data_IF_793966760149
#
_entry.id   IF_793966760149
#
_cell.length_a   1.000
_cell.length_b   1.000
_cell.length_c   1.000
_cell.angle_alpha   90.00
_cell.angle_beta   90.00
_cell.angle_gamma   90.00
#
_symmetry.space_group_name_H-M   'P 1'
#
loop_
_entity.id
_entity.type
_entity.pdbx_description
1 polymer ?
#
# COMPACT_ATOMS: atom_id res chain seq x y z
N UNK A 1 18.01 13.23 -12.12
CA UNK A 1 17.00 13.02 -11.42
C UNK A 1 16.96 13.76 -10.56
N UNK A 2 15.87 14.54 -10.25
CA UNK A 2 15.28 15.09 -8.93
C UNK A 2 14.86 14.15 -8.34
N UNK A 3 15.70 14.74 -6.84
CA UNK A 3 14.92 14.08 -5.75
C UNK A 3 13.49 14.43 -5.23
N UNK A 4 12.41 13.46 -5.15
CA UNK A 4 11.13 14.06 -4.22
C UNK A 4 11.32 14.73 -3.35
N UNK A 5 11.43 16.18 -3.57
CA UNK A 5 11.35 17.11 -2.79
C UNK A 5 10.03 16.72 -1.65
N UNK A 6 9.94 15.82 -0.86
CA UNK A 6 9.34 15.81 0.70
C UNK A 6 8.57 17.11 1.36
N UNK A 7 7.55 17.54 0.42
CA UNK A 7 6.84 18.43 1.06
C UNK A 7 6.58 18.09 2.48
N UNK A 8 6.51 19.50 3.05
CA UNK A 8 6.06 19.49 4.56
C UNK A 8 4.64 18.37 4.71
N UNK A 9 4.00 17.98 5.69
CA UNK A 9 3.02 17.02 6.21
C UNK A 9 1.49 17.84 5.77
N UNK A 10 1.05 18.05 4.66
CA UNK A 10 -0.28 17.51 4.17
C UNK A 10 -1.68 17.22 5.77
N UNK A 11 -1.83 18.41 5.96
CA UNK A 11 -2.61 17.79 7.74
C UNK A 11 -3.35 16.72 7.75
N UNK A 12 -2.98 15.68 7.99
CA UNK A 12 -3.24 14.32 7.85
C UNK A 12 -4.40 14.62 9.11
N UNK A 13 -5.83 14.95 8.35
CA UNK A 13 -7.05 14.81 9.61
C UNK A 13 -7.80 13.40 8.97
N UNK A 14 -7.17 12.50 10.10
CA UNK A 14 -8.33 11.42 10.33
C UNK A 14 -9.81 11.58 10.34
N UNK A 15 -10.75 11.77 9.96
CA UNK A 15 -12.14 11.42 10.24
C UNK A 15 -12.29 10.67 10.96
N UNK A 16 -11.86 9.97 12.48
CA UNK A 16 -12.98 8.84 13.23
C UNK A 16 -14.42 9.69 13.06
N UNK A 17 -14.97 8.69 12.23
CA UNK A 17 -16.70 8.49 12.12
C UNK A 17 -16.75 7.00 13.22
N UNK A 18 -16.99 8.16 14.61
CA UNK A 18 -16.71 7.07 15.83
C UNK A 18 -18.52 5.84 14.88
N UNK A 19 -18.09 4.55 15.01
CA UNK A 19 -19.63 4.04 14.74
C UNK A 19 -20.26 4.05 15.88
N UNK A 20 -21.41 4.62 14.78
CA UNK A 20 -22.77 4.65 16.02
C UNK A 20 -23.42 3.19 15.89
N UNK A 21 -22.29 2.60 16.54
CA UNK A 21 -23.02 1.11 17.39
C UNK A 21 -24.49 1.46 18.13
N UNK A 22 -25.39 2.14 17.37
CA UNK A 22 -26.40 2.14 18.39
C UNK A 22 -27.39 1.11 17.99
N UNK A 23 -27.82 0.70 19.33
CA UNK A 23 -28.83 -0.26 19.31
C UNK A 23 -29.19 -0.71 18.00
N UNK A 24 -28.95 -2.08 17.51
CA UNK A 24 -29.56 -2.73 16.90
C UNK A 24 -31.01 -2.11 16.86
N UNK A 25 -31.85 -1.13 15.86
CA UNK A 25 -33.15 -1.19 15.92
C UNK A 25 -33.81 -2.29 15.54
N UNK A 26 -34.87 -2.91 16.76
CA UNK A 26 -35.75 -3.99 16.20
C UNK A 26 -36.90 -3.90 14.75
N UNK A 27 -35.77 -4.69 14.31
CA UNK A 27 -36.11 -5.21 12.55
C UNK A 27 -37.80 -5.00 12.65
N UNK A 28 -37.85 -3.29 11.96
CA UNK A 28 -38.94 -2.65 11.67
C UNK A 28 -38.97 -4.09 9.92
N UNK A 29 -40.48 -4.16 10.34
CA UNK A 29 -40.51 -5.42 8.49
C UNK A 29 -40.94 -4.12 7.59
N UNK A 30 -40.07 -3.52 7.27
CA UNK A 30 -40.33 -2.04 6.45
C UNK A 30 -40.05 -3.07 5.07
N UNK A 31 -40.93 -3.75 4.57
CA UNK A 31 -41.13 -4.25 3.28
C UNK A 31 -41.11 -3.45 2.29
N UNK A 32 -39.61 -2.55 1.91
CA UNK A 32 -39.66 -2.02 0.56
C UNK A 32 -39.37 -2.89 -0.33
N UNK A 33 -39.75 -2.70 -1.34
CA UNK A 33 -39.23 -3.49 -2.86
C UNK A 33 -37.73 -3.82 -2.95
N UNK A 34 -36.92 -4.49 -1.86
CA UNK A 34 -35.63 -5.03 -2.43
C UNK A 34 -35.40 -5.75 -3.75
N UNK A 35 -34.50 -4.69 -4.29
CA UNK A 35 -33.58 -5.67 -5.83
C UNK A 35 -33.99 -7.51 -5.28
N UNK A 36 -35.00 -7.95 -6.09
CA UNK A 36 -34.94 -9.41 -5.60
C UNK A 36 -33.83 -10.47 -5.80
N UNK A 37 -33.59 -11.00 -5.05
CA UNK A 37 -32.06 -11.48 -4.78
C UNK A 37 -30.93 -10.99 -4.08
N UNK A 38 -31.12 -9.67 -3.59
CA UNK A 38 -30.07 -9.34 -2.59
C UNK A 38 -30.43 -10.06 -0.97
N UNK A 39 -29.82 -10.81 -0.59
CA UNK A 39 -29.53 -11.15 1.07
C UNK A 39 -28.48 -9.92 1.48
N UNK A 40 -29.20 -9.62 2.50
CA UNK A 40 -28.40 -8.71 3.60
C UNK A 40 -27.31 -9.44 4.56
N UNK A 41 -26.59 -9.69 3.51
CA UNK A 41 -25.43 -10.85 4.37
C UNK A 41 -24.44 -10.25 4.48
N UNK A 42 -24.48 -9.22 5.73
CA UNK A 42 -23.25 -8.74 6.53
C UNK A 42 -22.57 -10.06 6.64
N UNK A 43 -21.05 -10.01 6.22
CA UNK A 43 -20.38 -11.31 7.08
C UNK A 43 -19.72 -10.65 8.23
N UNK A 44 -19.76 -11.36 9.18
CA UNK A 44 -19.01 -10.74 10.19
C UNK A 44 -17.26 -10.96 10.62
N UNK A 45 -16.72 -10.01 10.42
CA UNK A 45 -15.08 -9.64 10.51
C UNK A 45 -15.07 -10.68 11.72
N UNK A 46 -14.07 -11.36 11.13
CA UNK A 46 -13.19 -11.99 12.24
C UNK A 46 -11.53 -11.39 12.64
N UNK A 47 -11.58 -9.97 12.82
CA UNK A 47 -10.93 -8.70 13.35
C UNK A 47 -9.59 -9.18 12.38
N UNK A 48 -8.35 -9.32 13.19
CA UNK A 48 -7.16 -9.38 12.44
C UNK A 48 -6.96 -10.01 11.89
N UNK A 49 -7.57 -11.39 11.24
CA UNK A 49 -7.59 -12.24 10.57
C UNK A 49 -8.05 -12.33 8.74
N UNK A 50 -9.08 -11.28 8.80
CA UNK A 50 -9.93 -10.73 7.63
C UNK A 50 -8.86 -9.26 7.53
N UNK A 51 -7.94 -9.26 8.55
CA UNK A 51 -6.94 -7.58 7.80
C UNK A 51 -6.25 -8.01 6.47
N UNK A 52 -6.09 -7.08 5.56
CA UNK A 52 -5.74 -7.48 4.73
C UNK A 52 -4.18 -6.47 4.52
N UNK A 53 -2.95 -6.83 5.36
CA UNK A 53 -2.14 -6.39 5.85
C UNK A 53 -1.05 -6.08 4.82
N UNK A 54 -1.18 -6.24 3.41
CA UNK A 54 -0.30 -6.58 2.22
C UNK A 54 -1.15 -5.61 1.14
N UNK A 55 -0.51 -5.71 -0.11
CA UNK A 55 0.02 -4.87 -0.92
C UNK A 55 -0.65 -5.92 -2.24
N UNK A 56 -2.05 -6.36 -2.77
CA UNK A 56 -2.26 -7.29 -3.50
C UNK A 56 -2.44 -7.16 -5.61
N UNK A 57 -2.41 -5.62 -4.93
CA UNK A 57 -2.76 -5.31 -6.75
C UNK A 57 -1.41 -5.41 -7.66
N UNK A 58 -1.34 -5.94 -8.74
CA UNK A 58 -0.26 -6.28 -9.70
C UNK A 58 0.37 -4.78 -9.46
N UNK A 59 1.59 -4.48 -9.44
CA UNK A 59 2.58 -3.54 -9.61
C UNK A 59 2.48 -2.49 -10.38
N UNK A 60 2.21 -3.36 -11.74
CA UNK A 60 2.07 -3.11 -12.66
C UNK A 60 0.78 -1.89 -13.59
N UNK A 61 -0.44 -2.18 -12.34
CA UNK A 61 -1.84 -1.38 -12.35
C UNK A 61 -1.51 -0.26 -11.65
N UNK A 62 -0.50 -0.77 -10.25
CA UNK A 62 -0.35 1.03 -9.75
C UNK A 62 0.13 1.81 -10.69
N UNK A 63 1.31 1.35 -11.56
CA UNK A 63 2.10 2.29 -12.17
C UNK A 63 1.41 2.73 -13.88
N UNK A 64 0.43 2.09 -14.06
CA UNK A 64 -0.22 2.31 -15.13
C UNK A 64 -1.24 3.45 -14.87
N UNK A 65 -1.73 3.57 -13.41
CA UNK A 65 -2.77 4.31 -13.02
C UNK A 65 -2.35 5.49 -12.75
N UNK A 66 -0.64 5.65 -11.90
CA UNK A 66 -0.13 6.51 -11.74
C UNK A 66 0.73 7.22 -12.96
N UNK A 67 1.11 6.65 -14.26
CA UNK A 67 1.32 7.36 -15.32
C UNK A 67 -0.21 7.88 -16.53
N UNK A 68 -1.46 6.67 -15.84
CA UNK A 68 -2.41 7.48 -16.64
C UNK A 68 -3.05 8.88 -15.91
N UNK A 69 -2.83 9.17 -14.71
CA UNK A 69 -2.76 10.33 -14.31
C UNK A 69 -2.11 11.30 -14.07
N UNK A 70 -0.71 11.55 -14.53
CA UNK A 70 0.32 11.81 -15.27
C UNK A 70 0.42 12.49 -15.84
N UNK A 71 -0.39 11.82 -17.04
CA UNK A 71 -0.77 11.95 -18.55
C UNK A 71 -1.35 13.14 -18.71
N UNK A 72 -3.16 12.77 -17.97
CA UNK A 72 -3.96 13.71 -17.89
C UNK A 72 -3.69 14.89 -17.12
N UNK A 73 -2.57 15.10 -16.59
CA UNK A 73 -2.27 16.41 -15.89
C UNK A 73 -3.07 16.55 -14.57
N UNK A 74 -3.75 15.32 -14.04
CA UNK A 74 -4.50 15.57 -12.90
C UNK A 74 -3.55 15.20 -11.94
N UNK A 75 -2.92 16.20 -11.62
CA UNK A 75 -1.72 16.07 -10.54
C UNK A 75 -2.87 16.62 -8.80
N UNK A 76 -2.95 17.79 -9.09
CA UNK A 76 -3.94 18.26 -8.06
C UNK A 76 -5.33 18.06 -8.02
N UNK A 77 -5.87 17.29 -6.63
CA UNK A 77 -7.43 16.74 -6.28
C UNK A 77 -7.53 17.03 -5.16
N UNK A 78 -9.15 17.17 -4.78
CA UNK A 78 -9.27 17.79 -3.85
C UNK A 78 -9.31 16.42 -2.27
N UNK A 79 -9.53 15.33 -3.17
CA UNK A 79 -9.56 14.48 -2.35
C UNK A 79 -9.49 12.61 -2.55
N UNK A 80 -8.51 12.42 -2.02
CA UNK A 80 -8.17 10.84 -2.23
C UNK A 80 -8.96 9.76 -0.66
N UNK A 81 -9.59 8.96 -1.89
CA UNK A 81 -10.70 7.64 -0.86
C UNK A 81 -9.58 6.82 -0.98
N UNK A 82 -9.75 5.78 -0.39
CA UNK A 82 -8.95 4.44 -0.61
C UNK A 82 -9.55 3.72 0.90
N UNK A 83 -9.23 2.46 0.47
CA UNK A 83 -9.75 1.61 1.42
C UNK A 83 -8.06 1.17 2.03
N UNK A 84 -8.18 1.36 3.76
CA UNK A 84 -7.09 1.51 4.83
C UNK A 84 -6.16 -0.08 4.72
N UNK A 85 -6.65 -1.29 4.13
CA UNK A 85 -5.63 -2.23 4.20
C UNK A 85 -4.48 -2.20 3.12
N UNK A 86 -5.46 -1.89 2.17
CA UNK A 86 -4.75 -1.99 0.53
C UNK A 86 -3.26 -1.21 0.79
N UNK A 87 -3.28 -0.11 1.10
CA UNK A 87 -2.15 1.02 1.06
C UNK A 87 -1.65 1.56 0.00
N UNK A 88 -2.54 0.91 -1.16
CA UNK A 88 -2.30 1.32 -2.61
C UNK A 88 -2.11 3.06 -2.89
N UNK A 89 -3.11 3.67 -2.36
CA UNK A 89 -3.05 5.15 -2.03
C UNK A 89 -1.60 6.06 -1.71
N UNK A 90 -1.23 5.62 -0.80
CA UNK A 90 0.15 5.83 -0.67
C UNK A 90 1.26 6.03 -1.78
N UNK A 91 1.19 4.61 -2.84
CA UNK A 91 1.82 5.03 -3.71
C UNK A 91 1.19 6.14 -5.16
N UNK A 92 -0.03 5.87 -4.77
CA UNK A 92 -0.34 7.12 -5.76
C UNK A 92 -0.26 8.65 -5.47
N UNK A 93 0.39 9.12 -4.06
CA UNK A 93 0.61 10.17 -3.78
C UNK A 93 1.97 10.38 -4.12
N UNK A 94 2.68 9.68 -4.72
CA UNK A 94 4.06 9.75 -5.83
C UNK A 94 3.47 10.56 -7.10
N UNK A 95 2.10 10.77 -7.60
CA UNK A 95 1.75 11.15 -8.85
C UNK A 95 0.39 12.12 -8.34
N UNK A 96 0.01 12.09 -7.33
CA UNK A 96 -1.07 13.01 -7.04
C UNK A 96 -1.30 13.91 -5.79
N UNK A 97 -0.98 15.11 -5.43
CA UNK A 97 -1.55 15.76 -4.58
C UNK A 97 -2.94 15.67 -4.11
N UNK A 98 -3.02 15.04 -3.02
CA UNK A 98 -4.62 15.87 -2.75
C UNK A 98 -4.62 16.62 -1.70
N UNK A 99 -5.67 16.93 -0.79
CA UNK A 99 -5.48 18.22 -0.28
C UNK A 99 -6.31 17.55 0.99
N UNK A 100 -7.39 16.33 0.96
CA UNK A 100 -7.69 15.31 1.57
C UNK A 100 -7.17 14.26 1.18
N UNK A 101 -6.76 13.19 2.43
CA UNK A 101 -7.49 11.82 2.49
C UNK A 101 -7.56 11.00 3.10
N UNK A 102 -8.82 10.41 2.68
CA UNK A 102 -9.65 9.48 4.01
C UNK A 102 -9.45 8.21 3.61
N UNK A 103 -9.21 7.41 4.36
CA UNK A 103 -9.03 6.02 4.30
C UNK A 103 -10.27 5.29 5.17
N UNK A 104 -10.43 4.56 5.02
CA UNK A 104 -11.99 3.74 5.43
C UNK A 104 -11.68 2.23 5.19
N UNK A 105 -12.46 1.73 5.98
CA UNK A 105 -12.40 0.10 5.76
C UNK A 105 -13.82 -0.49 6.82
N UNK A 106 -14.74 -1.64 6.70
CA UNK A 106 -15.46 -1.79 7.10
C UNK A 106 -15.05 -2.56 8.56
N UNK A 107 -13.64 -3.21 8.31
CA UNK A 107 -12.94 -4.04 9.10
C UNK A 107 -11.79 -3.01 10.51
N UNK A 108 -13.00 -2.86 11.13
CA UNK A 108 -12.02 -1.73 12.49
C UNK A 108 -10.69 -2.08 13.02
N UNK A 109 -10.02 -3.25 12.78
CA UNK A 109 -8.43 -3.74 12.79
C UNK A 109 -7.74 -3.26 11.75
N UNK A 110 -8.64 -3.26 10.32
CA UNK A 110 -7.39 -2.47 9.24
C UNK A 110 -7.62 -1.08 9.41
N UNK A 111 -8.67 -0.42 9.74
CA UNK A 111 -8.21 1.40 10.49
C UNK A 111 -7.37 1.21 11.22
N UNK A 112 -7.10 0.25 12.19
CA UNK A 112 -5.97 0.47 13.84
C UNK A 112 -4.79 0.23 12.92
N UNK A 113 -4.78 -0.60 11.89
CA UNK A 113 -3.46 -0.98 11.16
C UNK A 113 -3.29 0.55 10.40
N UNK A 114 -4.24 0.62 9.12
CA UNK A 114 -3.91 2.26 8.59
C UNK A 114 -3.30 3.39 9.74
N UNK A 115 -3.85 3.10 10.54
CA UNK A 115 -3.52 4.78 11.99
C UNK A 115 -2.19 4.26 12.39
N UNK A 116 -1.76 3.07 12.64
CA UNK A 116 -0.43 2.47 13.53
C UNK A 116 1.04 2.94 12.21
N UNK A 117 0.50 1.93 10.65
CA UNK A 117 1.37 2.66 9.58
C UNK A 117 1.47 4.28 9.62
N UNK A 118 0.27 4.95 9.06
CA UNK A 118 0.61 6.57 9.35
C UNK A 118 1.43 7.11 10.45
N UNK A 119 1.52 6.66 11.23
CA UNK A 119 2.45 6.88 12.51
C UNK A 119 3.90 6.86 12.20
N UNK A 120 4.03 5.36 11.79
CA UNK A 120 5.41 5.01 11.09
C UNK A 120 5.56 5.76 10.08
N UNK A 121 4.92 6.31 9.49
CA UNK A 121 5.55 7.36 7.86
C UNK A 121 5.78 8.15 8.74
N UNK A 122 4.83 9.28 9.56
CA UNK A 122 4.91 10.32 10.33
C UNK A 122 6.26 10.00 11.24
N UNK A 123 6.92 9.26 12.11
CA UNK A 123 8.25 8.75 12.88
C UNK A 123 9.39 8.96 11.89
N UNK A 124 9.19 8.73 10.70
CA UNK A 124 10.02 8.79 9.19
C UNK A 124 10.52 9.72 8.67
N UNK A 125 12.02 10.69 8.22
CA UNK A 125 11.88 11.38 7.93
C UNK A 125 12.59 11.41 6.11
N UNK A 126 12.43 9.67 5.98
CA UNK A 126 13.34 8.93 4.30
C UNK A 126 12.20 8.18 4.48
N UNK A 127 12.51 7.68 3.43
CA UNK A 127 12.26 5.90 2.99
C UNK A 127 12.64 5.30 3.37
N UNK A 128 14.13 5.31 3.97
CA UNK A 128 15.09 4.38 4.24
C UNK A 128 14.25 4.60 6.33
N UNK A 129 14.45 5.55 6.48
CA UNK A 129 13.81 4.96 8.05
C UNK A 129 12.30 4.32 7.91
N UNK A 130 11.33 4.84 7.35
CA UNK A 130 10.43 4.16 7.01
C UNK A 130 10.37 2.86 7.06
N UNK A 131 10.93 2.39 5.98
CA UNK A 131 11.13 0.68 5.93
C UNK A 131 12.14 0.13 6.89
N UNK A 132 13.15 0.97 7.83
CA UNK A 132 14.22 0.69 8.96
C UNK A 132 12.86 0.30 9.70
N UNK A 133 12.27 0.78 9.88
CA UNK A 133 10.83 1.08 10.83
C UNK A 133 10.21 -0.21 10.71
N UNK A 134 9.12 -0.28 9.09
CA UNK A 134 8.52 -0.90 8.81
C UNK A 134 9.31 -2.14 9.20
N UNK A 135 10.59 -2.84 8.58
CA UNK A 135 10.72 -4.43 8.87
C UNK A 135 11.60 -4.33 9.91
N UNK A 136 12.15 -3.49 10.86
CA UNK A 136 13.23 -3.78 12.12
C UNK A 136 14.27 -3.97 11.80
N UNK A 137 14.90 -3.02 10.38
CA UNK A 137 16.47 -3.78 9.84
C UNK A 137 16.65 -2.65 9.31
N UNK A 138 17.95 -2.01 9.92
CA UNK A 138 18.57 -1.19 9.43
C UNK A 138 19.00 -0.77 7.92
N UNK A 139 18.28 0.21 7.14
CA UNK A 139 18.65 0.04 5.77
C UNK A 139 19.71 1.01 5.28
N UNK A 140 20.10 1.78 6.34
CA UNK A 140 21.11 2.44 5.98
C UNK A 140 22.68 1.67 6.02
N UNK A 141 22.68 1.00 7.00
CA UNK A 141 23.26 -0.42 7.69
C UNK A 141 23.58 -1.06 6.33
N UNK A 142 22.69 -1.58 5.63
CA UNK A 142 22.39 -2.90 5.14
C UNK A 142 23.03 -1.96 3.36
N UNK A 143 22.90 -0.76 3.39
CA UNK A 143 22.91 0.05 1.78
C UNK A 143 24.40 0.29 1.87
N UNK A 144 25.14 0.46 3.28
CA UNK A 144 26.71 0.97 2.97
C UNK A 144 27.30 -0.40 2.81
N UNK A 145 26.95 -1.78 3.08
CA UNK A 145 27.36 -3.36 3.18
C UNK A 145 27.38 -3.55 1.92
N UNK A 146 25.91 -3.75 1.42
CA UNK A 146 25.61 -4.09 0.19
C UNK A 146 25.19 -3.34 -1.10
N UNK A 147 25.62 -1.93 -1.43
CA UNK A 147 25.33 -1.20 -1.85
C UNK A 147 23.54 -0.79 -1.74
N UNK A 148 23.06 -0.19 -2.52
CA UNK A 148 21.86 0.44 -2.53
C UNK A 148 20.40 -0.29 -2.34
N UNK A 149 19.56 0.05 -1.53
CA UNK A 149 18.29 -1.77 -1.36
C UNK A 149 17.43 -1.26 -2.82
N UNK A 150 17.42 -2.63 -3.80
CA UNK A 150 16.91 -2.48 -5.00
C UNK A 150 16.35 -3.78 -4.87
N UNK A 151 15.41 -4.34 -6.11
CA UNK A 151 15.13 -5.53 -6.13
C UNK A 151 15.85 -6.78 -6.38
N UNK A 152 16.91 -6.89 -6.69
CA UNK A 152 18.02 -7.55 -6.98
C UNK A 152 18.77 -7.95 -5.66
N UNK A 153 18.88 -7.13 -4.55
CA UNK A 153 19.10 -7.57 -3.58
C UNK A 153 18.04 -7.23 -2.03
N UNK A 154 16.87 -7.38 -1.71
CA UNK A 154 15.60 -7.00 -1.16
C UNK A 154 15.50 -8.37 -0.21
N UNK A 155 15.96 -9.52 -0.66
CA UNK A 155 15.65 -10.83 -0.15
C UNK A 155 16.93 -10.48 0.73
N UNK A 156 18.02 -10.51 0.53
CA UNK A 156 18.92 -10.10 1.25
C UNK A 156 18.98 -9.37 2.37
N UNK A 157 18.40 -8.53 2.21
CA UNK A 157 17.72 -7.13 3.42
C UNK A 157 16.92 -7.89 4.28
N UNK A 158 15.78 -8.58 3.83
CA UNK A 158 14.55 -9.19 4.19
C UNK A 158 15.56 -10.42 5.36
N UNK A 159 16.21 -11.14 4.79
CA UNK A 159 17.24 -12.33 5.39
C UNK A 159 18.32 -11.18 6.79
N UNK A 160 18.27 -10.30 6.76
CA UNK A 160 18.74 -9.74 7.92
C UNK A 160 18.24 -10.19 9.57
N UNK A 161 18.76 -10.29 10.58
CA UNK A 161 17.84 -10.37 11.52
C UNK A 161 17.65 -8.99 12.24
N UNK A 162 16.22 -9.05 12.89
CA UNK A 162 15.24 -7.95 13.02
C UNK A 162 16.73 -7.20 14.39
N UNK A 163 16.78 -6.27 14.30
CA UNK A 163 17.32 -4.91 14.98
C UNK A 163 16.18 -4.81 15.91
N UNK A 164 16.35 -5.56 17.51
CA UNK A 164 15.57 -5.12 18.88
C UNK A 164 15.57 -3.62 18.78
N UNK A 165 16.67 -3.22 18.74
CA UNK A 165 16.89 -1.28 18.85
C UNK A 165 15.86 -0.76 18.05
N UNK A 166 15.70 -1.18 16.91
CA UNK A 166 15.26 0.15 15.49
C UNK A 166 13.63 -0.76 16.26
N UNK A 167 13.19 -1.51 16.61
CA UNK A 167 12.20 -2.28 16.97
C UNK A 167 11.30 -1.39 17.99
N UNK A 168 12.56 -1.64 18.83
CA UNK A 168 12.01 -0.89 20.45
C UNK A 168 11.82 0.48 20.41
N UNK A 169 12.60 1.31 19.63
CA UNK A 169 12.61 2.98 19.10
C UNK A 169 11.13 3.16 18.80
N UNK A 170 11.10 2.39 18.00
CA UNK A 170 9.93 2.22 17.14
C UNK A 170 8.48 2.58 18.12
N UNK A 171 8.68 1.45 18.68
CA UNK A 171 7.32 1.29 19.27
C UNK A 171 7.37 2.12 20.71
N UNK A 172 8.48 3.10 21.46
CA UNK A 172 8.31 4.10 22.35
C UNK A 172 7.57 4.84 21.96
N UNK A 173 8.14 5.71 20.28
CA UNK A 173 7.78 7.00 19.69
C UNK A 173 6.42 6.26 19.15
N UNK A 174 5.73 5.53 19.23
CA UNK A 174 4.03 5.43 18.54
C UNK A 174 3.80 5.91 19.48
N UNK A 175 2.48 5.88 19.44
CA UNK A 175 1.13 6.58 20.65
C UNK A 175 0.92 5.04 21.37
N UNK A 176 0.03 5.55 22.42
CA UNK A 176 -0.52 4.70 23.12
C UNK A 176 -1.87 3.45 22.34
N UNK A 177 -2.34 4.18 21.50
CA UNK A 177 -3.23 3.40 20.48
C UNK A 177 -2.15 2.28 19.10
N UNK A 178 -1.91 3.41 18.98
CA UNK A 178 -0.64 2.32 17.70
C UNK A 178 0.56 1.56 18.09
N UNK A 179 1.46 1.40 19.20
CA UNK A 179 2.13 0.99 20.21
C UNK A 179 1.73 -0.66 19.90
N UNK A 180 0.67 -1.11 20.88
CA UNK A 180 0.00 -2.23 20.68
C UNK A 180 -0.15 -2.95 19.11
N UNK A 181 -0.50 -2.16 18.25
CA UNK A 181 -0.94 -2.74 17.09
C UNK A 181 0.17 -3.43 16.47
N UNK A 182 1.35 -2.84 16.44
CA UNK A 182 2.86 -2.49 16.11
C UNK A 182 3.09 -3.86 16.44
N UNK A 183 3.02 -3.92 18.41
CA UNK A 183 3.51 -5.19 18.88
C UNK A 183 2.66 -6.61 18.21
N UNK A 184 1.55 -6.48 18.20
CA UNK A 184 0.84 -7.23 18.00
C UNK A 184 0.74 -7.96 16.52
N UNK A 185 1.03 -6.81 15.53
CA UNK A 185 0.80 -7.29 14.20
C UNK A 185 2.04 -7.24 13.42
N UNK A 186 2.84 -6.24 13.71
CA UNK A 186 4.39 -6.20 12.68
C UNK A 186 5.38 -6.79 13.26
N UNK A 187 5.06 -6.97 14.44
CA UNK A 187 6.03 -7.72 15.11
C UNK A 187 6.43 -8.95 14.86
N UNK A 188 5.14 -9.50 15.08
CA UNK A 188 4.88 -11.37 14.42
C UNK A 188 5.23 -11.12 12.85
N UNK A 189 5.33 -10.17 12.19
CA UNK A 189 5.56 -10.26 10.70
C UNK A 189 6.92 -10.18 10.37
N UNK A 190 7.92 -9.33 11.18
CA UNK A 190 9.03 -9.09 10.88
C UNK A 190 9.57 -10.48 11.31
N UNK A 191 9.23 -10.88 12.31
CA UNK A 191 9.96 -12.20 12.61
C UNK A 191 9.61 -13.77 11.86
N UNK A 192 8.88 -13.15 10.65
CA UNK A 192 8.55 -14.15 9.65
C UNK A 192 7.82 -14.98 10.03
N UNK A 193 6.77 -14.82 11.40
CA UNK A 193 5.74 -15.67 11.21
C UNK A 193 4.06 -15.29 10.64
N UNK A 194 4.07 -16.34 9.91
CA UNK A 194 3.37 -15.94 8.29
C UNK A 194 1.42 -16.56 9.26
N UNK A 195 0.60 -15.47 9.40
CA UNK A 195 -0.68 -15.51 9.18
C UNK A 195 -1.17 -15.71 7.80
N UNK A 196 -1.77 -16.54 8.13
CA UNK A 196 -2.66 -17.02 6.63
C UNK A 196 -3.35 -15.46 5.96
N UNK A 197 -2.92 -15.10 5.01
CA UNK A 197 -3.39 -13.60 4.29
C UNK A 197 -2.41 -12.61 4.52
N UNK A 198 -1.52 -12.75 5.25
CA UNK A 198 -0.41 -11.73 5.85
C UNK A 198 0.64 -11.80 4.89
N UNK A 199 0.60 -11.56 3.26
CA UNK A 199 1.78 -11.79 2.38
C UNK A 199 1.83 -10.77 1.90
N UNK A 200 3.42 -10.42 2.91
CA UNK A 200 3.59 -8.75 1.75
C UNK A 200 5.14 -9.49 1.40
N UNK A 201 5.06 -10.71 0.66
CA UNK A 201 6.75 -11.43 0.40
C UNK A 201 7.67 -10.28 -0.07
N UNK A 202 7.28 -8.90 -0.41
CA UNK A 202 8.44 -8.15 -1.91
C UNK A 202 8.56 -6.53 -0.53
N UNK A 203 9.17 -5.94 -0.93
CA UNK A 203 9.70 -4.46 -0.48
C UNK A 203 9.30 -3.89 -2.18
N UNK A 204 7.69 -3.64 -2.18
CA UNK A 204 7.27 -2.67 -3.45
C UNK A 204 7.88 -1.66 -3.59
N UNK A 205 8.97 -1.02 -3.33
CA UNK A 205 9.39 0.33 -3.69
C UNK A 205 10.55 -0.71 -4.53
N UNK A 206 11.12 -1.40 -4.37
CA UNK A 206 12.16 -2.36 -5.20
C UNK A 206 11.96 -2.60 -6.08
N UNK A 207 10.63 -3.00 -6.90
CA UNK A 207 10.53 -3.70 -7.48
C UNK A 207 10.95 -3.36 -9.34
N UNK A 208 11.38 -4.85 -9.85
CA UNK A 208 11.61 -4.34 -11.02
C UNK A 208 10.59 -3.67 -12.32
N UNK A 209 10.95 -2.49 -12.51
CA UNK A 209 9.80 -1.95 -13.08
C UNK A 209 9.63 -2.43 -14.58
N UNK A 210 10.69 -3.11 -15.38
CA UNK A 210 10.47 -3.68 -16.42
C UNK A 210 9.57 -5.02 -16.59
N UNK A 211 9.16 -5.31 -15.31
CA UNK A 211 8.35 -6.71 -15.30
C UNK A 211 7.00 -6.11 -14.98
N UNK A 212 6.59 -5.44 -14.97
CA UNK A 212 5.21 -4.49 -14.98
C UNK A 212 4.28 -4.64 -16.04
N UNK A 213 5.04 -4.93 -17.48
CA UNK A 213 4.34 -4.84 -18.60
C UNK A 213 3.43 -6.31 -18.76
N UNK A 214 3.52 -7.31 -17.87
CA UNK A 214 3.36 -8.61 -17.81
C UNK A 214 2.47 -8.67 -16.35
N UNK A 215 2.76 -7.87 -15.39
CA UNK A 215 1.57 -7.46 -14.32
C UNK A 215 0.64 -6.84 -14.32
N UNK A 216 -0.22 -6.94 -15.76
CA UNK A 216 -1.45 -6.11 -15.25
C UNK A 216 -2.67 -7.50 -14.95
N UNK A 217 -3.26 -7.10 -14.49
CA UNK A 217 -4.76 -7.78 -14.40
C UNK A 217 -6.17 -7.54 -15.51
N UNK A 218 -5.77 -6.11 -15.67
CA UNK A 218 -6.19 -5.41 -16.74
C UNK A 218 -5.68 -5.86 -18.29
N UNK A 219 -4.81 -6.96 -18.71
CA UNK A 219 -3.66 -6.55 -19.42
C UNK A 219 -3.36 -5.56 -20.55
N UNK A 220 -3.95 -4.15 -20.02
CA UNK A 220 -3.07 -3.26 -19.86
C UNK A 220 -1.70 -2.95 -19.57
N UNK A 221 -0.72 -3.34 -20.41
CA UNK A 221 0.54 -2.92 -20.15
C UNK A 221 0.47 -1.38 -19.93
N UNK A 222 1.95 -1.15 -19.57
CA UNK A 222 2.04 -0.10 -19.36
C UNK A 222 2.52 0.77 -21.23
N UNK A 223 1.09 1.53 -21.64
CA UNK A 223 0.79 1.77 -22.62
C UNK A 223 1.38 3.16 -23.10
N UNK A 224 2.82 2.87 -22.51
CA UNK A 224 3.37 4.14 -22.22
C UNK A 224 5.17 4.26 -22.23
N UNK A 225 5.50 4.94 -23.37
CA UNK A 225 7.30 4.95 -23.19
C UNK A 225 7.30 6.52 -21.81
N UNK A 226 8.33 6.27 -21.59
CA UNK A 226 8.87 7.73 -20.87
C UNK A 226 9.48 8.46 -21.91
N UNK A 227 9.12 9.69 -21.45
CA UNK A 227 10.00 11.09 -22.16
C UNK A 227 11.46 11.01 -22.56
N UNK A 228 12.24 10.03 -21.13
CA UNK A 228 13.58 9.15 -21.58
C UNK A 228 14.29 8.53 -22.75
N UNK A 229 13.62 8.07 -22.73
CA UNK A 229 13.59 6.31 -22.75
C UNK A 229 14.17 6.68 -24.56
N UNK A 230 15.38 6.50 -24.95
CA UNK A 230 15.82 6.49 -26.16
C UNK A 230 15.44 5.15 -27.60
N UNK A 231 14.98 5.75 -28.56
CA UNK A 231 14.13 4.67 -29.26
C UNK A 231 14.37 3.30 -29.54
N UNK A 232 14.25 2.20 -28.43
CA UNK A 232 13.67 0.92 -29.66
C UNK A 232 12.97 1.12 -30.21
N UNK A 233 12.73 0.67 -32.14
CA UNK A 233 11.63 0.36 -32.59
C UNK A 233 11.10 -0.76 -32.33
N UNK A 234 10.25 -0.81 -31.79
CA UNK A 234 8.86 -2.04 -32.05
C UNK A 234 8.24 -1.93 -33.42
N UNK A 235 9.58 -2.24 -33.98
CA UNK A 235 8.83 -4.26 -35.15
C UNK A 235 8.43 -5.28 -34.44
N UNK A 236 7.59 -5.61 -35.42
CA UNK A 236 6.61 -6.64 -34.67
C UNK A 236 5.36 -6.70 -34.15
N UNK A 237 4.32 -5.64 -34.75
CA UNK A 237 3.03 -6.75 -35.16
C UNK A 237 3.00 -6.27 -36.47
N UNK A 238 3.51 -6.78 -37.83
CA UNK A 238 2.32 -6.84 -38.94
C UNK A 238 2.96 -8.00 -39.37
N UNK A 239 2.56 -9.64 -39.48
CA UNK A 239 2.35 -10.78 -39.60
C UNK A 239 1.12 -11.05 -39.73
N UNK A 240 -0.25 -10.69 -41.44
CA UNK A 240 -0.22 -11.58 -42.30
C UNK A 240 -0.12 -12.57 -41.85
N UNK A 241 -1.49 -13.78 -42.42
CA UNK A 241 -2.47 -13.63 -42.99
C UNK A 241 -1.77 -14.06 -43.97
N UNK A 242 -1.89 -15.79 -44.23
CA UNK A 242 -2.08 -16.35 -45.38
C UNK A 242 -2.54 -17.99 -45.55
N UNK A 243 -3.29 -18.70 -45.86
CA UNK A 243 -3.97 -19.81 -46.06
C UNK A 243 -3.00 -21.31 -46.74
N UNK A 244 -3.29 -22.05 -46.69
CA UNK A 244 -3.94 -22.55 -48.18
C UNK A 244 -5.55 -23.20 -47.99
#
# INVERSE_FOLDING_TARGET
MLAPKFQRPVGLRLLQTQPVWGRRPETSKSAGPGLAGWREVSWPFQGWADCYLAFNDPPGELLHITLSLVRARVLNIDRLVSVAGSMTALNLLTAVNPRHIHFFDMNPCAILWGKMLCEVVLLSSSPQEFMSRLFARNVAEFERDEGKLTFLNQDRFLARPVSAAVREETREALSDEAAPVYSQILCSYQDGTVRRGWHTPRVAPCEDRRRLCHATRSGLGSQGRLPSEPGRRLQHVAALGCSP
#
